data_IF_816133740820
#
_entry.id   IF_816133740820
#
_cell.length_a   1.000
_cell.length_b   1.000
_cell.length_c   1.000
_cell.angle_alpha   90.00
_cell.angle_beta   90.00
_cell.angle_gamma   90.00
#
_symmetry.space_group_name_H-M   'P 1'
#
loop_
_entity.id
_entity.type
_entity.pdbx_description
1 polymer ?
#
# COMPACT_ATOMS: atom_id res chain seq x y z
N UNK A 1 -10.10 49.15 13.70
CA UNK A 1 -10.33 47.96 14.89
C UNK A 1 -11.01 46.71 14.51
N UNK A 2 -11.09 45.66 13.94
CA UNK A 2 -11.88 45.03 13.64
C UNK A 2 -12.67 43.90 15.06
N UNK A 3 -13.94 43.56 14.78
CA UNK A 3 -14.56 43.24 15.97
C UNK A 3 -14.03 41.54 16.62
N UNK A 4 -13.98 41.51 18.24
CA UNK A 4 -13.50 40.19 18.10
C UNK A 4 -14.55 39.11 17.77
N UNK A 5 -15.07 39.01 17.14
CA UNK A 5 -16.32 38.42 16.47
C UNK A 5 -15.71 37.87 15.09
N UNK A 6 -15.19 38.96 14.52
CA UNK A 6 -14.49 38.86 12.81
C UNK A 6 -13.53 38.41 13.57
N UNK A 7 -12.63 37.96 14.43
CA UNK A 7 -11.49 37.66 14.44
C UNK A 7 -11.83 35.96 15.02
N UNK A 8 -12.68 35.85 15.91
CA UNK A 8 -13.45 34.11 15.87
C UNK A 8 -13.77 33.67 14.65
N UNK A 9 -14.60 34.03 13.86
CA UNK A 9 -14.79 34.15 12.40
C UNK A 9 -13.81 33.69 11.49
N UNK A 10 -13.07 34.23 11.85
CA UNK A 10 -11.58 33.92 11.25
C UNK A 10 -10.79 32.63 11.46
N UNK A 11 -10.86 32.46 12.66
CA UNK A 11 -10.41 31.11 13.46
C UNK A 11 -10.90 30.07 13.18
N UNK A 12 -12.95 29.92 12.74
CA UNK A 12 -13.48 28.95 12.46
C UNK A 12 -13.44 28.81 10.68
N UNK A 13 -12.88 30.09 10.40
CA UNK A 13 -12.55 29.66 9.00
C UNK A 13 -11.07 28.87 8.36
N UNK A 14 -10.29 28.46 9.56
CA UNK A 14 -9.12 27.90 9.24
C UNK A 14 -9.31 25.99 9.41
N UNK A 15 -9.20 25.97 8.37
CA UNK A 15 -9.38 24.58 7.53
C UNK A 15 -9.32 23.97 8.74
N UNK A 16 -9.86 23.26 9.30
CA UNK A 16 -9.48 22.25 10.61
C UNK A 16 -8.94 21.21 9.82
N UNK A 17 -7.96 20.62 9.77
CA UNK A 17 -7.28 19.37 9.37
C UNK A 17 -7.77 18.67 10.39
N UNK A 18 -8.73 18.02 10.08
CA UNK A 18 -9.77 17.14 10.77
C UNK A 18 -8.72 15.52 9.79
N UNK A 19 -8.70 14.81 10.86
CA UNK A 19 -8.33 13.16 10.33
C UNK A 19 -7.75 12.77 11.29
N UNK A 20 -7.56 10.98 11.17
CA UNK A 20 -7.37 10.44 12.37
C UNK A 20 -5.69 10.40 11.59
N UNK A 21 -4.65 10.44 12.33
CA UNK A 21 -3.32 11.00 12.13
C UNK A 21 -2.66 9.63 11.48
N UNK A 22 -3.11 8.28 11.79
CA UNK A 22 -2.95 7.30 11.15
C UNK A 22 -2.92 7.18 9.77
N UNK A 23 -4.25 8.05 9.04
CA UNK A 23 -4.67 7.72 7.77
C UNK A 23 -4.26 8.96 6.97
N UNK A 24 -3.82 10.31 7.72
CA UNK A 24 -4.09 11.45 7.12
C UNK A 24 -2.79 11.41 6.01
N UNK A 25 -2.99 11.82 5.41
CA UNK A 25 -1.98 12.21 4.34
C UNK A 25 -0.20 13.03 4.29
N UNK A 26 0.15 13.26 4.05
CA UNK A 26 1.84 13.09 4.22
C UNK A 26 1.81 14.85 4.34
N UNK A 27 0.97 15.38 3.27
CA UNK A 27 1.12 16.81 3.08
C UNK A 27 0.44 17.64 4.35
N UNK A 28 -1.00 17.20 4.53
CA UNK A 28 -1.60 17.25 5.47
C UNK A 28 -0.67 17.26 7.14
N UNK A 29 -0.19 16.19 7.38
CA UNK A 29 0.86 16.30 8.69
C UNK A 29 2.22 16.91 8.59
N UNK A 30 2.77 17.35 7.24
CA UNK A 30 3.82 18.53 7.57
C UNK A 30 3.36 19.56 7.34
N UNK A 31 2.23 19.67 7.29
CA UNK A 31 1.34 21.11 7.27
C UNK A 31 0.93 21.13 8.86
N UNK A 32 0.33 20.30 9.61
CA UNK A 32 0.31 20.18 10.95
C UNK A 32 1.53 20.39 11.67
N UNK A 33 2.58 19.47 11.15
CA UNK A 33 3.92 20.02 11.97
C UNK A 33 4.58 21.36 11.81
N UNK A 34 4.74 21.85 10.69
CA UNK A 34 5.10 23.38 10.41
C UNK A 34 3.77 24.44 10.70
N UNK A 35 3.05 23.84 11.78
CA UNK A 35 2.12 24.74 12.36
C UNK A 35 0.88 25.88 11.27
N UNK A 36 1.04 25.10 10.34
CA UNK A 36 0.64 25.88 8.60
C UNK A 36 -0.84 25.12 8.73
N UNK A 37 -2.30 25.65 9.33
CA UNK A 37 -3.47 24.87 9.38
C UNK A 37 -4.19 25.92 7.62
N UNK A 38 -3.21 25.94 6.89
CA UNK A 38 -4.12 26.15 5.67
C UNK A 38 -4.56 26.19 4.60
N UNK A 39 -3.76 24.52 4.24
CA UNK A 39 -3.44 23.66 3.33
C UNK A 39 -5.29 23.44 3.20
N UNK A 40 -5.69 23.49 1.78
CA UNK A 40 -6.92 22.55 1.38
C UNK A 40 -7.04 21.89 0.79
N UNK A 41 -8.00 20.69 1.98
CA UNK A 41 -7.77 19.19 1.01
C UNK A 41 -8.75 19.35 -0.49
N UNK A 42 -7.91 18.47 -0.89
CA UNK A 42 -7.88 17.63 -2.08
C UNK A 42 -8.30 16.16 -2.24
N UNK A 43 -8.52 16.05 -3.41
CA UNK A 43 -9.09 14.48 -3.68
C UNK A 43 -7.73 13.36 -3.55
N UNK A 44 -6.93 14.00 -3.83
CA UNK A 44 -5.91 13.22 -3.84
C UNK A 44 -5.23 12.91 -2.45
N UNK A 45 -5.79 13.39 -1.23
CA UNK A 45 -5.72 13.35 0.16
C UNK A 45 -6.23 12.47 0.61
N UNK A 46 -7.56 12.11 -0.10
CA UNK A 46 -8.54 11.23 0.19
C UNK A 46 -7.98 9.92 0.04
N UNK A 47 -7.54 9.86 -1.59
CA UNK A 47 -6.73 8.72 -2.19
C UNK A 47 -5.49 7.85 -1.44
N UNK A 48 -4.55 9.05 -1.42
CA UNK A 48 -3.61 8.89 -0.08
C UNK A 48 -4.24 8.24 1.17
N UNK A 49 -5.31 8.54 1.99
CA UNK A 49 -5.47 7.98 3.08
C UNK A 49 -6.00 6.90 2.57
N UNK A 50 -6.88 5.97 1.71
CA UNK A 50 -7.26 5.31 1.17
C UNK A 50 -6.14 4.12 0.78
N UNK A 51 -5.35 4.56 0.41
CA UNK A 51 -4.24 3.43 0.30
C UNK A 51 -3.13 3.33 1.64
N UNK A 52 -3.41 4.33 2.61
CA UNK A 52 -3.06 3.69 4.25
C UNK A 52 -3.89 3.08 4.94
N UNK A 53 -5.18 3.10 5.04
CA UNK A 53 -6.14 1.98 5.19
C UNK A 53 -6.14 0.88 4.44
N UNK A 54 -5.76 0.71 3.31
CA UNK A 54 -5.49 -0.59 2.74
C UNK A 54 -3.86 -0.72 3.29
N UNK A 55 -2.88 -0.37 3.47
CA UNK A 55 -1.77 -0.96 3.86
C UNK A 55 -1.83 -1.78 5.02
N UNK A 56 -2.45 -0.66 5.83
CA UNK A 56 -2.59 -0.70 7.76
C UNK A 56 -3.70 -1.95 7.65
N UNK A 57 -4.62 -1.73 7.22
CA UNK A 57 -5.55 -3.18 6.57
C UNK A 57 -4.90 -4.61 6.81
N UNK A 58 -4.01 -4.72 5.45
CA UNK A 58 -3.45 -5.39 5.12
C UNK A 58 -2.46 -6.18 6.30
N UNK A 59 -1.85 -4.99 7.07
CA UNK A 59 -0.90 -5.58 7.82
C UNK A 59 -1.32 -5.91 9.16
N UNK A 60 -2.25 -5.29 9.36
CA UNK A 60 -3.40 -5.81 11.09
C UNK A 60 -4.16 -6.67 10.63
N UNK A 61 -4.99 -6.85 9.41
CA UNK A 61 -6.26 -7.98 9.88
C UNK A 61 -5.85 -9.63 10.07
N UNK A 62 -6.70 -9.99 10.54
CA UNK A 62 -6.15 -11.79 10.39
C UNK A 62 -5.00 -11.70 11.54
N UNK A 63 -4.68 -11.21 12.30
CA UNK A 63 -3.47 -10.89 13.49
C UNK A 63 -4.53 -10.91 14.80
N UNK A 64 -3.66 -11.87 16.03
CA UNK A 64 -4.42 -11.45 17.49
C UNK A 64 -3.45 -10.03 17.71
N UNK A 65 -4.30 -9.60 18.54
CA UNK A 65 -4.14 -7.79 19.09
C UNK A 65 -2.81 -7.84 19.72
N UNK A 66 -2.07 -8.69 19.96
CA UNK A 66 -0.65 -8.56 20.83
C UNK A 66 0.46 -8.71 19.82
N UNK A 67 0.17 -8.97 18.65
CA UNK A 67 0.88 -9.20 17.60
C UNK A 67 1.12 -8.08 16.33
N UNK A 68 0.07 -7.04 16.50
CA UNK A 68 0.13 -6.27 15.84
C UNK A 68 1.81 -5.50 15.59
N UNK A 69 1.75 -4.73 14.21
CA UNK A 69 3.85 -4.24 14.21
C UNK A 69 3.28 -3.19 14.78
N UNK A 70 4.47 -3.10 16.50
CA UNK A 70 4.89 -2.15 16.98
C UNK A 70 4.94 -0.70 16.28
N UNK A 71 5.87 -0.72 15.02
CA UNK A 71 6.36 0.44 14.00
C UNK A 71 4.94 1.35 13.65
N UNK A 72 3.92 0.95 13.21
CA UNK A 72 2.63 1.71 13.01
C UNK A 72 1.72 2.51 14.46
N UNK A 73 2.64 2.19 15.11
CA UNK A 73 1.99 2.80 16.43
C UNK A 73 2.94 4.13 16.43
N UNK A 74 4.28 4.57 15.91
CA UNK A 74 4.51 5.59 15.36
C UNK A 74 4.07 6.25 14.03
N UNK A 75 2.86 6.36 13.60
CA UNK A 75 2.12 6.62 12.68
C UNK A 75 1.19 7.57 13.22
N UNK A 76 0.66 7.56 14.83
CA UNK A 76 -0.13 8.13 15.25
C UNK A 76 0.14 7.96 16.72
N UNK A 77 1.29 8.77 17.00
CA UNK A 77 1.41 9.57 18.50
C UNK A 77 0.43 10.89 18.89
N UNK A 78 0.98 11.42 19.72
CA UNK A 78 0.67 12.81 20.10
C UNK A 78 1.97 14.06 19.30
N UNK A 79 2.81 13.52 18.50
CA UNK A 79 3.54 14.50 18.21
C UNK A 79 3.41 14.55 16.27
N UNK A 80 2.75 15.22 15.81
CA UNK A 80 3.02 15.43 14.27
C UNK A 80 3.64 15.36 13.52
N UNK A 81 5.04 15.74 13.93
CA UNK A 81 6.83 15.86 13.92
C UNK A 81 6.94 13.72 13.74
N UNK A 82 6.80 13.42 14.92
CA UNK A 82 7.38 11.77 14.71
C UNK A 82 6.02 11.14 13.97
N UNK A 83 4.47 11.25 13.62
CA UNK A 83 3.89 10.69 12.79
C UNK A 83 4.45 11.42 11.39
N UNK A 84 4.41 12.13 10.85
CA UNK A 84 5.54 12.38 9.84
C UNK A 84 6.25 11.93 9.37
N UNK A 85 7.51 12.33 9.89
CA UNK A 85 8.73 11.31 9.77
C UNK A 85 9.12 9.75 9.75
N UNK A 86 8.14 9.22 10.58
CA UNK A 86 8.23 7.60 10.20
C UNK A 86 7.42 7.11 9.49
N UNK A 87 6.02 8.29 9.35
CA UNK A 87 5.47 7.52 7.75
C UNK A 87 6.41 8.00 6.64
N UNK A 88 6.76 9.01 6.70
CA UNK A 88 7.94 9.76 5.49
C UNK A 88 8.32 8.14 5.63
N UNK A 89 9.39 7.78 5.92
CA UNK A 89 10.59 7.08 6.12
C UNK A 89 9.80 5.76 5.58
N UNK A 90 9.29 4.81 6.14
CA UNK A 90 8.47 3.82 5.74
C UNK A 90 7.65 4.00 4.19
N UNK A 91 6.87 4.62 4.16
CA UNK A 91 6.57 4.73 2.47
C UNK A 91 7.53 5.24 1.75
N UNK A 92 8.81 6.22 1.69
CA UNK A 92 9.77 6.84 0.39
C UNK A 92 10.99 5.79 0.66
N UNK A 93 11.30 5.37 1.99
CA UNK A 93 12.70 4.91 2.19
C UNK A 93 12.52 3.42 2.35
N UNK A 94 12.23 3.02 3.00
CA UNK A 94 11.79 1.43 3.95
C UNK A 94 10.12 0.79 3.49
N UNK A 95 9.67 0.73 2.58
CA UNK A 95 8.97 0.57 2.04
C UNK A 95 8.67 -1.20 2.07
N UNK A 96 9.50 -1.32 1.25
CA UNK A 96 9.48 -3.08 1.45
C UNK A 96 9.37 -3.59 2.65
N UNK A 97 10.64 -3.04 3.78
CA UNK A 97 11.08 -3.73 4.70
C UNK A 97 10.27 -3.44 5.88
N UNK A 98 9.10 -2.63 5.72
CA UNK A 98 8.50 -1.43 7.21
C UNK A 98 6.97 -1.90 6.68
N UNK A 99 6.58 -2.12 5.19
CA UNK A 99 5.14 -2.43 4.78
C UNK A 99 5.04 -3.70 4.01
N UNK A 100 6.02 -3.85 2.74
CA UNK A 100 5.15 -5.56 2.26
C UNK A 100 5.82 -6.54 2.97
N UNK A 101 6.88 -6.52 3.64
CA UNK A 101 7.51 -7.68 4.47
C UNK A 101 6.67 -8.08 5.81
N UNK A 102 5.69 -6.96 6.19
CA UNK A 102 4.50 -7.59 7.22
C UNK A 102 3.29 -7.89 6.83
N UNK A 103 3.06 -8.01 5.68
CA UNK A 103 1.95 -8.53 5.21
C UNK A 103 1.93 -9.58 5.41
N UNK A 104 0.60 -10.72 6.24
CA UNK A 104 0.96 -11.71 6.06
C UNK A 104 0.69 -12.73 4.91
N UNK A 105 1.19 -14.10 4.61
CA UNK A 105 0.54 -14.54 3.75
C UNK A 105 -1.09 -14.65 2.91
N UNK A 106 -1.64 -14.48 4.06
CA UNK A 106 -3.18 -14.32 3.17
C UNK A 106 -2.90 -13.15 2.01
N UNK A 107 -2.37 -12.02 2.50
CA UNK A 107 -1.93 -10.49 1.77
C UNK A 107 -0.93 -10.86 0.39
N UNK A 108 -0.57 -11.92 0.50
CA UNK A 108 0.50 -11.83 -0.44
C UNK A 108 0.55 -11.58 -1.80
N UNK A 109 -0.79 -11.93 -1.85
CA UNK A 109 -1.36 -11.47 -3.97
C UNK A 109 -1.09 -9.62 -3.48
N UNK A 110 -1.93 -9.09 -3.01
CA UNK A 110 -1.86 -7.59 -2.64
C UNK A 110 -0.49 -7.22 -2.35
N UNK A 111 0.78 -7.19 -2.16
CA UNK A 111 1.69 -6.89 -2.57
C UNK A 111 2.21 -6.08 -3.20
N UNK A 112 1.88 -6.13 -4.68
CA UNK A 112 2.29 -5.80 -6.13
C UNK A 112 1.30 -4.70 -5.97
N UNK A 113 -0.02 -4.49 -5.61
CA UNK A 113 -0.94 -3.53 -5.47
C UNK A 113 -0.73 -2.49 -5.04
N UNK A 114 -0.18 -2.75 -3.26
CA UNK A 114 0.40 -1.70 -2.62
C UNK A 114 1.89 -0.93 -3.23
N UNK A 115 2.29 -1.95 -4.15
CA UNK A 115 3.78 -1.22 -4.38
C UNK A 115 3.23 -0.43 -5.97
N UNK A 116 2.16 -0.69 -6.69
CA UNK A 116 1.53 0.20 -7.62
C UNK A 116 0.87 1.24 -7.05
N UNK A 117 0.30 1.24 -6.24
CA UNK A 117 -0.27 2.39 -5.82
C UNK A 117 0.67 3.76 -5.08
N UNK A 118 1.84 3.12 -4.67
CA UNK A 118 2.51 3.97 -4.13
C UNK A 118 3.55 4.44 -4.92
N UNK A 119 3.21 3.55 -5.78
CA UNK A 119 4.52 4.05 -7.42
C UNK A 119 3.53 5.83 -8.30
N UNK A 120 2.05 5.33 -8.04
CA UNK A 120 1.39 6.42 -8.75
C UNK A 120 0.91 7.55 -7.85
N UNK A 121 0.75 6.85 -6.81
CA UNK A 121 0.58 8.54 -6.03
C UNK A 121 1.90 9.30 -5.64
N UNK A 122 2.76 8.39 -5.27
CA UNK A 122 3.96 9.33 -5.03
C UNK A 122 4.78 9.57 -6.20
N UNK A 123 5.07 8.85 -7.27
CA UNK A 123 6.09 8.06 -8.52
C UNK A 123 6.93 7.75 -7.93
N UNK A 124 7.98 7.09 -8.90
CA UNK A 124 8.73 5.67 -9.00
C UNK A 124 10.33 6.36 -7.74
N UNK A 125 9.96 7.73 -7.50
CA UNK A 125 11.60 8.21 -6.48
C UNK A 125 11.01 8.85 -5.77
N UNK A 126 9.57 8.85 -5.32
CA UNK A 126 9.08 9.73 -4.97
C UNK A 126 8.50 11.35 -5.01
N UNK A 127 9.06 11.61 -6.08
CA UNK A 127 8.77 12.77 -7.16
C UNK A 127 7.49 13.73 -7.71
N UNK A 128 6.74 12.74 -7.06
CA UNK A 128 5.41 13.17 -7.46
C UNK A 128 4.62 13.93 -6.02
N UNK A 129 5.49 14.36 -4.50
CA UNK A 129 5.03 14.45 -3.65
C UNK A 129 5.22 16.41 -3.86
N UNK A 130 3.84 16.58 -3.19
CA UNK A 130 4.25 17.88 -3.28
C UNK A 130 3.81 18.74 -4.08
N UNK A 131 3.76 18.34 -5.56
CA UNK A 131 3.42 18.83 -6.68
C UNK A 131 1.51 18.91 -6.63
N UNK A 132 1.07 20.28 -7.05
CA UNK A 132 -0.27 20.91 -7.31
C UNK A 132 -0.33 20.03 -8.56
N UNK A 133 -0.95 18.41 -7.91
CA UNK A 133 -1.40 17.53 -9.35
C UNK A 133 -3.16 17.99 -9.22
N UNK A 134 -3.53 18.87 -9.29
CA UNK A 134 -5.43 18.86 -9.20
C UNK A 134 -5.41 18.69 -11.06
N UNK A 135 -4.49 18.62 -11.89
CA UNK A 135 -4.65 18.56 -13.19
C UNK A 135 -4.31 17.03 -13.40
N UNK A 136 -3.93 16.01 -12.57
CA UNK A 136 -3.45 14.53 -12.70
C UNK A 136 -4.50 13.45 -13.09
N UNK A 137 -5.31 12.75 -13.73
CA UNK A 137 -6.23 11.92 -13.32
C UNK A 137 -5.73 10.63 -12.42
N UNK A 138 -5.35 10.72 -11.45
CA UNK A 138 -5.23 9.34 -10.30
C UNK A 138 -6.33 8.06 -10.73
N UNK A 139 -7.65 8.44 -10.88
CA UNK A 139 -8.69 7.63 -10.28
C UNK A 139 -8.28 6.23 -11.47
N UNK A 140 -8.14 6.64 -12.90
CA UNK A 140 -7.79 5.82 -13.69
C UNK A 140 -6.70 4.65 -14.08
N UNK A 141 -5.71 4.98 -13.17
CA UNK A 141 -4.53 4.45 -13.00
C UNK A 141 -4.71 3.47 -11.55
N UNK A 142 -5.42 3.72 -10.45
CA UNK A 142 -5.48 3.23 -9.33
C UNK A 142 -7.00 2.00 -9.66
N UNK A 143 -7.61 2.42 -10.55
CA UNK A 143 -9.06 1.60 -11.03
C UNK A 143 -8.27 0.37 -11.73
N UNK A 144 -6.97 1.09 -12.50
CA UNK A 144 -6.46 -0.39 -13.37
C UNK A 144 -5.42 -1.30 -12.89
N UNK A 145 -4.68 -0.56 -11.59
CA UNK A 145 -3.72 -1.34 -10.76
C UNK A 145 -4.73 -2.69 -9.86
N UNK A 146 -6.11 -2.19 -9.15
CA UNK A 146 -7.29 -3.35 -8.76
C UNK A 146 -7.71 -4.20 -9.57
N UNK A 147 -7.96 -3.66 -10.57
CA UNK A 147 -8.23 -5.21 -11.83
C UNK A 147 -7.72 -5.74 -12.49
N UNK A 148 -6.32 -4.99 -12.72
CA UNK A 148 -4.87 -6.38 -12.81
C UNK A 148 -4.91 -7.29 -11.86
N UNK A 149 -4.74 -7.01 -10.56
CA UNK A 149 -4.66 -7.47 -9.13
C UNK A 149 -5.58 -8.48 -9.04
N UNK A 150 -7.16 -8.39 -9.44
CA UNK A 150 -7.79 -9.00 -9.15
C UNK A 150 -7.99 -9.97 -10.28
N UNK A 151 -7.84 -10.00 -11.03
CA UNK A 151 -7.43 -10.86 -12.31
C UNK A 151 -6.26 -12.00 -12.36
N UNK A 152 -4.85 -11.05 -11.86
CA UNK A 152 -4.14 -12.01 -11.07
C UNK A 152 -4.30 -13.06 -10.51
N UNK A 153 -5.02 -12.48 -9.22
CA UNK A 153 -5.57 -13.32 -7.93
C UNK A 153 -6.42 -14.61 -8.22
N UNK A 154 -7.39 -13.64 -9.30
CA UNK A 154 -8.31 -14.81 -9.86
C UNK A 154 -7.72 -15.94 -10.83
N UNK A 155 -6.82 -15.70 -11.66
CA UNK A 155 -6.02 -16.80 -12.41
C UNK A 155 -5.20 -17.49 -11.82
N UNK A 156 -4.64 -16.96 -10.68
CA UNK A 156 -3.97 -18.09 -9.76
C UNK A 156 -4.29 -19.39 -9.38
N UNK A 157 -5.24 -19.76 -9.31
CA UNK A 157 -5.83 -20.86 -8.69
C UNK A 157 -5.86 -21.70 -10.12
N UNK A 158 -5.97 -21.37 -11.71
CA UNK A 158 -5.96 -22.32 -12.40
C UNK A 158 -4.31 -22.50 -13.10
N UNK A 159 -3.47 -21.69 -12.70
CA UNK A 159 -2.24 -22.21 -13.48
C UNK A 159 -1.43 -23.24 -12.12
N UNK A 160 -2.25 -23.29 -10.56
CA UNK A 160 -1.95 -24.28 -10.16
C UNK A 160 -2.08 -25.51 -10.38
N UNK A 161 -3.61 -25.64 -11.09
CA UNK A 161 -4.15 -27.11 -11.58
C UNK A 161 -3.29 -27.59 -12.93
N UNK A 162 -2.79 -26.52 -13.63
CA UNK A 162 -2.46 -26.80 -15.13
C UNK A 162 -0.96 -27.56 -14.68
N UNK A 163 0.15 -26.66 -13.86
CA UNK A 163 0.88 -27.22 -13.22
C UNK A 163 1.34 -28.57 -12.93
N UNK A 164 -0.08 -28.81 -11.91
CA UNK A 164 -0.29 -29.98 -11.24
C UNK A 164 -0.31 -30.76 -12.28
N UNK A 165 -0.92 -30.84 -12.89
CA UNK A 165 -1.59 -31.24 -14.51
C UNK A 165 -0.20 -31.91 -15.08
N UNK A 166 0.57 -31.11 -15.10
CA UNK A 166 1.95 -30.95 -16.41
C UNK A 166 3.09 -32.25 -15.75
N UNK A 167 3.12 -32.03 -14.49
CA UNK A 167 4.02 -32.70 -13.57
C UNK A 167 3.50 -33.76 -13.29
N UNK A 168 2.25 -34.22 -13.21
CA UNK A 168 1.82 -35.69 -13.16
C UNK A 168 1.92 -36.17 -14.39
N UNK A 169 1.98 -35.86 -15.48
CA UNK A 169 1.94 -36.13 -16.82
C UNK A 169 3.09 -36.78 -17.18
N UNK A 170 3.82 -35.45 -16.56
CA UNK A 170 5.56 -36.07 -17.26
C UNK A 170 6.43 -36.89 -16.04
N UNK A 171 5.83 -37.26 -15.09
CA UNK A 171 6.30 -38.72 -13.98
C UNK A 171 5.88 -39.84 -14.42
N UNK A 172 4.58 -39.53 -15.27
CA UNK A 172 4.27 -41.06 -15.76
C UNK A 172 4.77 -41.36 -16.86
N UNK A 173 4.78 -40.43 -17.90
CA UNK A 173 5.98 -41.00 -19.06
C UNK A 173 7.48 -41.14 -18.88
N UNK A 174 8.14 -41.33 -17.61
CA UNK A 174 9.30 -41.32 -17.13
C UNK A 174 9.06 -42.96 -16.88
N UNK A 175 8.16 -43.36 -16.18
CA UNK A 175 7.97 -44.90 -15.50
C UNK A 175 7.45 -46.02 -16.67
N UNK A 176 7.56 -45.80 -17.79
CA UNK A 176 6.96 -46.61 -18.92
C UNK A 176 8.24 -47.22 -19.91
N UNK A 177 9.22 -46.24 -20.03
CA UNK A 177 10.26 -46.64 -20.51
C UNK A 177 11.13 -48.46 -20.25
N UNK A 178 10.83 -49.51 -21.35
CA UNK A 178 11.03 -50.92 -20.75
C UNK A 178 12.82 -50.79 -21.25
N UNK A 179 13.49 -51.50 -20.50
CA UNK A 179 15.17 -51.50 -20.30
C UNK A 179 15.35 -52.38 -21.65
N UNK A 180 15.62 -52.60 -22.47
CA UNK A 180 16.10 -53.15 -24.00
C UNK A 180 17.69 -53.46 -23.71
N UNK A 181 17.72 -53.27 -22.61
CA UNK A 181 19.58 -53.84 -22.39
C UNK A 181 19.67 -55.26 -23.06
N UNK A 182 19.19 -55.60 -24.18
CA UNK A 182 19.56 -56.92 -25.10
C UNK A 182 21.15 -57.63 -24.77
N UNK A 183 20.68 -58.85 -23.69
CA UNK A 183 22.09 -59.95 -24.01
C UNK A 183 22.32 -59.83 -24.62
N UNK A 184 23.90 -60.13 -25.30
CA UNK A 184 24.67 -60.63 -26.30
C UNK A 184 25.66 -61.40 -25.51
N UNK A 185 25.19 -62.93 -25.54
CA UNK A 185 26.01 -63.80 -25.58
C UNK A 185 26.79 -64.13 -26.58
N UNK A 186 28.04 -64.30 -26.75
CA UNK A 186 29.10 -64.72 -27.49
C UNK A 186 30.44 -64.50 -27.53
#
# INVERSE_FOLDING_TARGET
MSSPIESSRKMDEVFAMTGTMQYMALELLWNIKENNFTLPQNYRHDLESFFYVLVVGCICYGREPKSEPKHLEKWFTESAESNYESKLSDIKQHFDAMILDYFPPAFEGVKKLASNLRKILFGQDFDRFGIDESTHDLYDPIISAFNETIDEIAEEPLKKIEATKATKTRNTSAMDMPDRRKRQRG
#
